data_IF_100600318456
#
_entry.id   IF_100600318456
#
_cell.length_a   1.000
_cell.length_b   1.000
_cell.length_c   1.000
_cell.angle_alpha   90.00
_cell.angle_beta   90.00
_cell.angle_gamma   90.00
#
_symmetry.space_group_name_H-M   'P 1'
#
loop_
_entity.id
_entity.type
_entity.pdbx_description
1 polymer ?
#
# COMPACT_ATOMS: atom_id res chain seq x y z
N UNK A 1 -9.37 40.18 -19.80
CA UNK A 1 -9.18 39.47 -19.31
C UNK A 1 -8.76 38.19 -19.15
N UNK A 2 -7.56 37.79 -18.82
CA UNK A 2 -6.63 36.37 -18.87
C UNK A 2 -5.90 36.22 -17.35
N UNK A 3 -6.29 35.47 -16.48
CA UNK A 3 -6.15 35.09 -15.15
C UNK A 3 -4.98 33.91 -15.48
N UNK A 4 -3.65 34.09 -15.33
CA UNK A 4 -2.62 33.29 -15.12
C UNK A 4 -2.52 32.51 -13.75
N UNK A 5 -3.22 31.53 -13.60
CA UNK A 5 -3.04 30.82 -13.03
C UNK A 5 -1.14 30.19 -12.87
N UNK A 6 -0.61 30.67 -12.29
CA UNK A 6 0.59 29.65 -11.47
C UNK A 6 0.30 28.54 -10.65
N UNK A 7 0.45 27.22 -11.11
CA UNK A 7 0.52 26.28 -10.16
C UNK A 7 2.17 26.83 -9.53
N UNK A 8 1.91 26.41 -7.87
CA UNK A 8 3.22 26.69 -6.90
C UNK A 8 3.15 25.26 -6.78
N UNK A 9 3.84 24.18 -7.49
CA UNK A 9 4.74 22.77 -6.89
C UNK A 9 5.26 23.36 -5.27
N UNK A 10 4.12 22.99 -4.08
CA UNK A 10 4.95 23.05 -3.14
C UNK A 10 5.68 21.49 -2.73
N UNK A 11 6.86 21.68 -3.18
CA UNK A 11 8.11 20.57 -2.92
C UNK A 11 7.60 20.69 -1.01
N UNK A 12 7.27 20.04 -0.32
CA UNK A 12 7.51 19.45 0.72
C UNK A 12 9.03 18.71 1.02
N UNK A 13 9.74 19.77 1.37
CA UNK A 13 11.36 19.09 1.90
C UNK A 13 11.28 19.11 3.09
N UNK A 14 11.49 18.28 3.86
CA UNK A 14 11.19 17.74 5.19
C UNK A 14 11.97 16.52 5.41
N UNK A 15 13.41 16.09 5.50
CA UNK A 15 14.64 15.47 6.36
C UNK A 15 15.25 15.59 5.68
N UNK A 16 16.06 17.07 6.19
CA UNK A 16 17.62 16.64 6.14
C UNK A 16 18.60 16.36 7.02
N UNK A 17 18.97 14.62 7.77
CA UNK A 17 19.59 14.51 8.48
C UNK A 17 20.64 15.01 8.20
N UNK A 18 21.73 15.45 8.95
CA UNK A 18 23.55 15.58 8.81
C UNK A 18 23.48 13.97 8.79
N UNK A 19 23.91 13.78 8.24
CA UNK A 19 24.86 11.91 7.99
C UNK A 19 26.25 12.37 8.93
N UNK A 20 26.01 11.77 10.17
CA UNK A 20 26.87 10.95 11.10
C UNK A 20 27.36 9.63 10.41
N UNK A 21 28.28 9.46 9.83
CA UNK A 21 28.26 8.11 9.56
C UNK A 21 28.38 6.92 10.92
N UNK A 22 27.18 6.79 11.14
CA UNK A 22 27.34 5.54 11.92
C UNK A 22 26.78 4.45 10.66
N UNK A 23 27.69 3.07 11.52
CA UNK A 23 27.70 1.89 10.47
C UNK A 23 26.09 1.70 10.32
N UNK A 24 25.22 2.17 9.23
CA UNK A 24 24.22 1.67 9.15
C UNK A 24 24.41 0.37 8.30
N UNK A 25 23.91 -0.72 9.12
CA UNK A 25 23.90 -2.38 8.39
C UNK A 25 22.78 -2.07 7.27
N UNK A 26 23.45 -2.39 5.92
CA UNK A 26 22.57 -2.52 4.72
C UNK A 26 21.88 -2.94 4.95
N UNK A 27 20.45 -2.94 4.49
CA UNK A 27 19.41 -3.93 4.60
C UNK A 27 19.54 -4.63 3.79
N UNK A 28 19.19 -5.93 4.06
CA UNK A 28 19.33 -7.33 3.59
C UNK A 28 18.22 -7.80 3.56
N UNK A 29 17.81 -8.15 2.62
CA UNK A 29 16.14 -9.04 2.39
C UNK A 29 16.27 -10.41 3.24
N UNK A 30 15.47 -10.30 4.46
CA UNK A 30 15.03 -11.75 5.14
C UNK A 30 14.37 -12.85 4.26
N UNK A 31 14.10 -14.15 4.85
CA UNK A 31 13.76 -14.92 4.46
C UNK A 31 12.41 -15.15 4.86
N UNK A 32 11.23 -15.33 4.23
CA UNK A 32 9.98 -15.19 5.37
C UNK A 32 9.84 -16.41 5.82
N UNK A 33 9.21 -16.74 6.84
CA UNK A 33 9.08 -18.42 7.24
C UNK A 33 7.98 -19.15 6.07
N UNK A 34 8.04 -20.01 5.47
CA UNK A 34 6.95 -20.33 4.27
C UNK A 34 5.58 -20.87 5.39
N UNK A 35 5.20 -21.23 6.78
CA UNK A 35 4.27 -21.44 7.66
C UNK A 35 3.69 -19.73 7.54
N UNK A 36 4.36 -18.67 7.96
CA UNK A 36 3.38 -17.63 7.75
C UNK A 36 3.27 -17.38 6.33
N UNK A 37 3.85 -17.47 5.19
CA UNK A 37 3.27 -17.12 4.06
C UNK A 37 1.86 -18.07 3.97
N UNK A 38 1.91 -19.13 3.91
CA UNK A 38 1.08 -20.02 3.82
C UNK A 38 -0.49 -19.51 4.55
N UNK A 39 -0.12 -18.65 5.56
CA UNK A 39 -1.45 -18.52 6.49
C UNK A 39 -2.21 -17.33 5.72
N UNK A 40 -1.15 -16.17 5.10
CA UNK A 40 -1.92 -15.25 4.27
C UNK A 40 -1.69 -15.51 2.79
N UNK A 41 -1.09 -16.37 2.25
CA UNK A 41 -1.24 -16.41 1.01
C UNK A 41 -2.34 -17.98 0.62
N UNK A 42 -3.52 -17.74 0.43
CA UNK A 42 -4.58 -19.37 0.05
C UNK A 42 -5.13 -18.71 -0.71
N UNK A 43 -4.75 -19.09 -2.25
CA UNK A 43 -5.23 -19.33 -3.29
C UNK A 43 -6.21 -20.07 -3.55
N UNK A 44 -7.44 -19.23 -4.24
CA UNK A 44 -8.96 -19.65 -4.44
C UNK A 44 -8.91 -20.54 -5.42
N UNK A 45 -9.36 -22.30 -5.01
CA UNK A 45 -9.65 -23.11 -6.36
C UNK A 45 -11.26 -22.41 -7.03
N UNK A 46 -10.68 -21.82 -8.17
CA UNK A 46 -11.84 -22.07 -8.77
C UNK A 46 -12.12 -23.05 -10.02
N UNK A 47 -13.67 -23.14 -9.79
CA UNK A 47 -14.25 -23.68 -10.91
C UNK A 47 -14.91 -23.30 -12.04
N UNK A 48 -13.46 -22.61 -13.28
CA UNK A 48 -13.70 -22.24 -14.30
C UNK A 48 -14.68 -22.13 -15.32
N UNK A 49 -15.59 -23.41 -14.83
CA UNK A 49 -16.59 -23.58 -15.96
C UNK A 49 -16.06 -23.84 -17.30
N UNK A 50 -16.48 -23.86 -18.53
CA UNK A 50 -16.70 -23.71 -20.13
C UNK A 50 -16.12 -21.95 -20.60
N UNK A 51 -16.21 -21.25 -19.25
CA UNK A 51 -15.86 -19.97 -19.61
C UNK A 51 -14.32 -19.87 -19.95
N UNK A 52 -14.15 -19.79 -21.71
CA UNK A 52 -12.64 -19.63 -21.42
C UNK A 52 -12.53 -18.39 -22.87
N UNK A 53 -12.39 -17.05 -21.65
CA UNK A 53 -12.04 -15.87 -23.14
C UNK A 53 -10.61 -16.58 -23.88
N UNK A 54 -10.84 -16.34 -25.17
CA UNK A 54 -9.60 -17.52 -25.38
C UNK A 54 -8.66 -16.55 -25.77
N UNK A 55 -7.74 -16.63 -24.86
CA UNK A 55 -6.73 -16.39 -24.95
C UNK A 55 -5.85 -17.20 -26.40
N UNK A 56 -4.95 -16.47 -27.17
CA UNK A 56 -4.14 -17.49 -28.32
C UNK A 56 -3.16 -18.68 -27.54
N UNK A 57 -3.40 -19.86 -27.85
CA UNK A 57 -2.44 -20.63 -27.04
C UNK A 57 -1.40 -21.26 -28.11
N UNK A 58 -0.86 -20.46 -29.36
CA UNK A 58 -0.04 -20.73 -29.69
C UNK A 58 1.13 -20.94 -29.77
N UNK A 59 2.59 -21.14 -29.91
CA UNK A 59 3.65 -21.02 -29.32
C UNK A 59 4.52 -19.66 -30.22
N UNK A 60 3.82 -19.14 -30.66
CA UNK A 60 4.41 -17.28 -31.07
C UNK A 60 3.59 -16.57 -30.10
N UNK A 61 2.58 -16.93 -29.28
CA UNK A 61 2.00 -15.94 -28.72
C UNK A 61 2.26 -16.41 -27.69
N UNK A 62 2.73 -17.45 -26.65
CA UNK A 62 3.52 -18.40 -25.73
C UNK A 62 4.64 -17.55 -25.37
N UNK A 63 5.74 -17.72 -26.49
CA UNK A 63 7.25 -17.13 -26.44
C UNK A 63 6.73 -16.16 -26.88
N UNK A 64 6.47 -15.04 -26.82
CA UNK A 64 6.29 -13.43 -27.21
C UNK A 64 6.85 -12.93 -25.79
N UNK A 65 7.76 -11.98 -25.71
CA UNK A 65 8.26 -11.35 -24.82
C UNK A 65 7.50 -9.64 -24.42
N UNK A 66 5.94 -9.78 -25.05
CA UNK A 66 5.19 -8.27 -24.94
C UNK A 66 3.84 -9.27 -25.50
N UNK A 67 2.81 -9.13 -24.52
CA UNK A 67 1.67 -9.53 -24.54
C UNK A 67 0.34 -8.36 -24.01
N UNK A 68 0.98 -7.55 -23.99
CA UNK A 68 0.60 -6.17 -23.57
C UNK A 68 -1.18 -5.74 -24.05
N UNK A 69 -0.68 -5.43 -25.58
CA UNK A 69 -1.64 -5.19 -26.59
C UNK A 69 -3.04 -6.16 -26.64
N UNK A 70 -2.47 -7.76 -26.59
CA UNK A 70 -3.27 -9.04 -26.85
C UNK A 70 -4.47 -9.36 -25.70
N UNK A 71 -3.51 -9.15 -24.23
CA UNK A 71 -4.09 -8.93 -23.01
C UNK A 71 -5.11 -8.11 -22.35
N UNK A 72 -4.75 -6.42 -23.14
CA UNK A 72 -5.13 -5.61 -22.99
C UNK A 72 -6.76 -5.80 -24.01
N UNK A 73 -6.84 -5.78 -25.45
CA UNK A 73 -8.02 -6.24 -25.98
C UNK A 73 -9.03 -7.38 -25.44
N UNK A 74 -8.01 -8.58 -25.24
CA UNK A 74 -9.32 -9.30 -23.97
C UNK A 74 -10.29 -8.90 -23.23
N UNK A 75 -9.11 -8.17 -21.81
CA UNK A 75 -9.65 -7.27 -20.71
C UNK A 75 -11.01 -6.34 -21.54
N UNK A 76 -10.66 -5.73 -22.42
CA UNK A 76 -11.79 -4.66 -22.77
C UNK A 76 -13.02 -5.44 -23.62
N UNK A 77 -12.77 -6.24 -24.13
CA UNK A 77 -14.11 -7.46 -24.70
C UNK A 77 -14.80 -8.06 -24.09
N UNK A 78 -14.31 -8.21 -22.47
CA UNK A 78 -15.02 -9.37 -21.26
C UNK A 78 -15.10 -8.88 -20.26
N UNK A 79 -16.37 -8.90 -19.60
CA UNK A 79 -16.62 -8.84 -18.52
C UNK A 79 -15.94 -9.77 -17.41
N UNK A 80 -15.19 -10.77 -17.34
CA UNK A 80 -14.79 -11.68 -16.93
C UNK A 80 -14.01 -12.48 -17.64
N UNK A 81 -12.49 -12.08 -17.12
CA UNK A 81 -10.96 -12.38 -17.47
C UNK A 81 -10.37 -13.46 -17.36
N UNK A 82 -10.14 -14.69 -17.31
CA UNK A 82 -9.35 -15.94 -16.65
C UNK A 82 -8.19 -15.66 -17.70
N UNK A 83 -7.28 -15.32 -16.84
CA UNK A 83 -5.70 -15.46 -17.71
C UNK A 83 -5.21 -16.84 -18.05
N UNK A 84 -4.12 -16.92 -19.18
CA UNK A 84 -3.69 -17.75 -19.21
C UNK A 84 -2.99 -18.68 -18.22
N UNK A 85 -2.78 -19.86 -18.00
CA UNK A 85 -1.90 -20.94 -17.14
C UNK A 85 -0.69 -20.47 -17.84
N UNK A 86 -0.05 -19.48 -17.68
CA UNK A 86 1.30 -19.26 -18.41
C UNK A 86 1.77 -18.02 -18.27
N UNK A 87 3.31 -17.32 -17.97
CA UNK A 87 3.68 -16.05 -17.47
C UNK A 87 2.98 -15.36 -18.65
N UNK A 88 3.29 -14.22 -18.38
CA UNK A 88 2.93 -13.09 -19.46
C UNK A 88 3.25 -11.57 -19.06
N UNK A 89 4.06 -11.39 -20.33
CA UNK A 89 4.76 -10.12 -20.14
C UNK A 89 4.42 -8.72 -20.41
N UNK A 90 4.81 -7.67 -19.73
CA UNK A 90 3.73 -6.69 -19.72
C UNK A 90 5.02 -5.10 -19.85
N UNK A 91 4.54 -4.95 -21.14
CA UNK A 91 5.59 -3.69 -21.05
C UNK A 91 4.83 -2.32 -20.49
N UNK A 92 5.38 -1.21 -20.72
CA UNK A 92 5.58 0.18 -20.14
C UNK A 92 4.07 0.75 -19.70
N UNK A 93 3.16 -0.05 -21.18
CA UNK A 93 1.72 0.54 -21.10
C UNK A 93 1.34 -0.25 -19.95
N UNK A 94 1.51 -0.66 -19.11
CA UNK A 94 0.67 -1.47 -18.05
C UNK A 94 -0.64 -2.53 -18.64
N UNK A 95 -1.52 -2.67 -17.50
CA UNK A 95 -2.96 -3.41 -18.20
C UNK A 95 -3.64 -2.21 -17.83
N UNK A 96 -4.92 -1.73 -18.14
CA UNK A 96 -5.82 -1.13 -17.95
C UNK A 96 -7.37 -1.76 -17.48
N UNK A 97 -7.98 -1.45 -16.28
CA UNK A 97 -9.37 -2.55 -16.00
C UNK A 97 -10.47 -1.34 -16.05
N UNK A 98 -10.81 -1.00 -16.41
CA UNK A 98 -12.74 -0.38 -16.51
C UNK A 98 -13.09 -1.03 -15.68
N UNK A 99 -14.34 -0.76 -15.96
CA UNK A 99 -15.52 -1.24 -14.86
C UNK A 99 -15.87 -2.66 -15.28
N UNK A 100 -17.13 -3.23 -14.24
CA UNK A 100 -17.52 -4.63 -14.64
C UNK A 100 -16.94 -5.73 -14.99
N UNK A 101 -15.48 -5.51 -14.30
CA UNK A 101 -14.29 -6.41 -14.11
C UNK A 101 -14.34 -7.62 -13.39
N UNK A 102 -14.58 -8.92 -13.80
CA UNK A 102 -13.76 -10.05 -12.72
C UNK A 102 -12.32 -10.30 -13.47
N UNK A 103 -11.49 -10.27 -13.12
CA UNK A 103 -9.93 -11.31 -13.22
C UNK A 103 -9.59 -12.34 -12.66
N UNK A 104 -9.41 -13.45 -13.03
CA UNK A 104 -9.18 -14.12 -12.60
C UNK A 104 -7.98 -14.76 -12.75
N UNK A 105 -6.50 -14.93 -11.72
CA UNK A 105 -5.50 -15.62 -12.47
C UNK A 105 -5.69 -17.13 -12.30
N UNK A 106 -5.13 -18.23 -13.08
CA UNK A 106 -5.15 -19.49 -12.92
C UNK A 106 -3.79 -19.63 -12.03
N UNK A 107 -3.42 -20.91 -11.47
CA UNK A 107 -2.54 -21.66 -10.80
C UNK A 107 -0.74 -21.22 -11.32
N UNK A 108 -0.70 -21.37 -12.61
CA UNK A 108 0.56 -20.80 -13.21
C UNK A 108 0.55 -19.11 -14.20
N UNK A 109 -0.53 -18.51 -14.03
CA UNK A 109 -0.70 -17.42 -14.45
C UNK A 109 0.29 -16.67 -13.93
N UNK A 110 0.97 -15.81 -14.11
CA UNK A 110 1.66 -14.50 -13.69
C UNK A 110 1.88 -13.06 -14.53
N UNK A 111 1.84 -12.22 -14.06
CA UNK A 111 2.58 -11.42 -15.18
C UNK A 111 3.95 -10.62 -14.51
N UNK A 112 4.97 -10.43 -15.75
CA UNK A 112 5.81 -10.60 -15.95
C UNK A 112 6.27 -8.84 -16.04
N UNK A 113 6.30 -7.72 -14.89
CA UNK A 113 6.68 -6.49 -16.09
C UNK A 113 7.66 -6.31 -16.46
N UNK A 114 8.07 -6.04 -17.70
CA UNK A 114 9.21 -5.41 -18.00
C UNK A 114 9.37 -3.67 -18.77
N UNK A 115 8.81 -3.39 -18.71
CA UNK A 115 8.64 -1.84 -18.59
C UNK A 115 9.51 -1.23 -17.87
N UNK A 116 9.82 -0.04 -17.69
CA UNK A 116 10.33 1.18 -17.17
C UNK A 116 9.39 2.25 -16.26
N UNK A 117 9.65 2.30 -14.55
CA UNK A 117 9.10 3.34 -14.53
C UNK A 117 9.72 4.32 -15.05
N UNK A 118 8.85 5.26 -15.61
CA UNK A 118 9.15 6.62 -16.02
C UNK A 118 8.34 7.69 -15.57
N UNK A 119 7.30 7.35 -15.00
CA UNK A 119 5.78 8.30 -15.11
C UNK A 119 4.70 7.36 -14.45
N UNK A 120 3.80 8.59 -13.87
CA UNK A 120 2.38 7.83 -13.26
C UNK A 120 1.52 7.10 -13.53
N UNK A 121 1.69 7.14 -15.13
CA UNK A 121 1.02 5.88 -16.02
C UNK A 121 2.11 4.35 -15.73
N UNK A 122 2.76 4.42 -15.07
CA UNK A 122 3.95 2.90 -15.49
C UNK A 122 3.27 2.09 -14.71
N UNK A 123 2.41 1.81 -13.64
CA UNK A 123 1.82 0.84 -12.79
C UNK A 123 1.47 -0.69 -14.16
N UNK A 124 1.47 -1.87 -13.05
CA UNK A 124 1.76 -2.97 -13.79
C UNK A 124 -0.09 -3.32 -14.05
N UNK A 125 -0.84 -2.85 -13.62
CA UNK A 125 -2.35 -2.93 -13.24
C UNK A 125 -3.03 -1.86 -12.94
N UNK A 126 -3.56 -1.16 -13.81
CA UNK A 126 -4.03 0.46 -13.14
C UNK A 126 -5.69 -0.08 -13.35
N UNK A 127 -6.08 -0.13 -11.91
CA UNK A 127 -7.88 0.30 -12.02
C UNK A 127 -8.03 1.86 -11.69
N UNK A 128 -8.38 2.49 -13.14
CA UNK A 128 -8.88 3.74 -13.08
C UNK A 128 -10.14 4.43 -13.51
N UNK A 129 -10.77 4.96 -12.77
CA UNK A 129 -11.89 5.58 -12.90
C UNK A 129 -12.83 4.34 -13.33
N UNK A 130 -13.28 3.26 -12.30
CA UNK A 130 -13.81 2.02 -12.68
C UNK A 130 -14.50 1.63 -11.65
N UNK A 131 -15.68 1.29 -11.57
CA UNK A 131 -16.51 0.51 -11.11
C UNK A 131 -16.58 -0.89 -11.00
N UNK A 132 -17.19 -1.77 -9.90
CA UNK A 132 -17.12 -3.41 -9.31
C UNK A 132 -16.22 -3.84 -10.47
N UNK A 133 -15.28 -4.05 -9.58
CA UNK A 133 -13.72 -5.03 -10.70
C UNK A 133 -13.22 -5.78 -9.03
N UNK A 134 -13.18 -7.24 -9.73
CA UNK A 134 -12.95 -7.71 -8.83
C UNK A 134 -11.37 -8.39 -9.47
N UNK A 135 -9.93 -8.75 -8.75
CA UNK A 135 -8.87 -9.22 -8.98
C UNK A 135 -8.73 -10.68 -8.26
N UNK A 136 -8.46 -11.45 -8.43
CA UNK A 136 -8.21 -12.90 -8.14
C UNK A 136 -7.13 -13.59 -8.23
N UNK A 137 -6.12 -13.85 -7.24
CA UNK A 137 -5.34 -14.41 -7.12
C UNK A 137 -4.05 -14.13 -8.12
N UNK A 138 -4.00 -12.69 -8.17
CA UNK A 138 -3.04 -12.23 -9.06
C UNK A 138 -1.68 -12.47 -8.41
N UNK A 139 -0.70 -12.90 -9.41
CA UNK A 139 0.71 -13.26 -9.28
C UNK A 139 1.60 -12.15 -10.12
N UNK A 140 2.00 -11.05 -9.46
CA UNK A 140 2.86 -10.11 -10.26
C UNK A 140 4.10 -9.61 -9.98
N UNK A 141 4.69 -9.70 -10.78
CA UNK A 141 6.35 -9.41 -10.25
C UNK A 141 6.67 -8.03 -11.20
N UNK A 142 7.05 -7.11 -10.67
CA UNK A 142 7.35 -5.94 -11.08
C UNK A 142 8.89 -5.64 -11.84
N UNK A 143 9.16 -4.32 -11.63
CA UNK A 143 10.58 -4.23 -12.92
C UNK A 143 12.02 -3.41 -12.08
N UNK A 144 11.44 -4.13 -10.36
CA UNK A 144 12.43 -3.45 -9.53
C UNK A 144 13.78 -3.43 -9.94
N UNK A 145 14.58 -4.88 -10.79
CA UNK A 145 15.73 -4.91 -11.43
C UNK A 145 16.16 -4.81 -12.17
N UNK A 146 14.93 -3.96 -13.36
CA UNK A 146 14.89 -3.37 -14.78
C UNK A 146 16.30 -2.80 -14.61
N UNK A 147 17.34 -2.99 -15.57
CA UNK A 147 18.28 -1.83 -16.21
C UNK A 147 18.35 -0.74 -16.73
N UNK A 148 17.20 -0.68 -16.92
CA UNK A 148 16.31 0.46 -17.52
C UNK A 148 17.13 1.64 -17.42
N UNK A 149 17.94 2.91 -18.52
CA UNK A 149 18.57 4.03 -17.69
C UNK A 149 17.44 5.12 -17.49
N UNK A 150 15.80 4.82 -17.77
CA UNK A 150 14.43 5.67 -18.07
C UNK A 150 13.66 5.60 -16.45
N UNK A 151 14.39 4.39 -15.81
CA UNK A 151 13.91 3.82 -14.63
C UNK A 151 13.79 4.97 -13.64
N UNK A 152 12.98 5.88 -13.38
CA UNK A 152 12.89 7.17 -12.16
C UNK A 152 12.04 7.24 -11.40
N UNK A 153 12.16 7.88 -10.17
CA UNK A 153 10.67 8.48 -9.52
C UNK A 153 10.14 7.63 -8.71
N UNK A 154 9.34 7.85 -7.89
CA UNK A 154 8.24 6.91 -7.12
C UNK A 154 7.49 5.35 -7.80
N UNK A 155 7.02 5.83 -8.55
CA UNK A 155 5.66 5.23 -9.61
C UNK A 155 6.15 3.72 -9.78
N UNK A 156 4.87 2.90 -10.27
CA UNK A 156 4.90 1.58 -11.27
C UNK A 156 4.59 0.66 -10.02
N UNK A 157 2.96 1.22 -9.37
CA UNK A 157 2.70 -0.25 -8.56
C UNK A 157 2.71 -1.67 -9.34
N UNK A 158 2.48 -2.55 -8.19
CA UNK A 158 2.02 -3.85 -8.95
C UNK A 158 0.41 -3.28 -8.95
N UNK A 159 -0.26 -3.18 -8.53
CA UNK A 159 -1.90 -2.86 -8.97
C UNK A 159 -1.98 -1.78 -8.38
N UNK A 160 -2.82 -0.06 -8.97
CA UNK A 160 -3.29 0.79 -8.59
C UNK A 160 -4.64 0.96 -8.67
N UNK A 161 -5.12 1.23 -7.77
CA UNK A 161 -6.61 1.90 -7.62
C UNK A 161 -6.60 3.13 -7.22
N UNK A 162 -7.47 4.00 -8.30
CA UNK A 162 -7.44 5.06 -8.45
C UNK A 162 -8.70 5.51 -9.04
N UNK A 163 -9.54 6.31 -8.29
CA UNK A 163 -10.35 7.14 -8.44
C UNK A 163 -11.75 6.20 -8.46
N UNK A 164 -11.39 4.89 -8.07
CA UNK A 164 -12.02 4.05 -8.25
C UNK A 164 -13.45 3.16 -6.98
N UNK A 165 -14.48 2.91 -7.43
CA UNK A 165 -15.41 2.19 -6.61
C UNK A 165 -15.92 0.96 -6.73
N UNK A 166 -16.13 0.03 -5.83
CA UNK A 166 -16.60 -1.37 -5.27
C UNK A 166 -15.49 -2.33 -5.98
N UNK A 167 -13.96 -2.03 -5.14
CA UNK A 167 -13.03 -2.71 -5.79
C UNK A 167 -12.31 -3.63 -4.86
N UNK A 168 -12.40 -5.31 -5.01
CA UNK A 168 -12.28 -6.21 -4.27
C UNK A 168 -10.67 -6.67 -4.97
N UNK A 169 -9.71 -7.28 -3.79
CA UNK A 169 -8.62 -7.58 -4.31
C UNK A 169 -8.32 -8.73 -3.59
N UNK A 170 -8.24 -9.87 -4.20
CA UNK A 170 -8.60 -11.29 -2.98
C UNK A 170 -7.49 -12.06 -3.45
N UNK A 171 -6.43 -12.47 -2.37
CA UNK A 171 -4.91 -13.52 -2.56
C UNK A 171 -4.24 -12.88 -3.63
N UNK A 172 -3.68 -11.83 -3.44
CA UNK A 172 -2.50 -10.98 -4.41
C UNK A 172 -1.29 -11.49 -4.03
N UNK A 173 -0.37 -11.76 -4.99
CA UNK A 173 1.12 -12.03 -4.93
C UNK A 173 1.80 -11.41 -5.74
N UNK A 174 2.08 -10.23 -4.83
CA UNK A 174 2.97 -9.32 -5.16
C UNK A 174 4.64 -8.82 -4.77
N UNK A 175 5.58 -9.06 -6.12
CA UNK A 175 6.48 -8.84 -5.90
C UNK A 175 7.58 -7.70 -6.58
N UNK A 176 8.39 -7.23 -5.94
CA UNK A 176 9.64 -7.10 -6.95
C UNK A 176 9.39 -5.44 -7.78
N UNK A 177 8.18 -5.13 -6.78
CA UNK A 177 7.66 -3.61 -7.84
C UNK A 177 8.44 -2.68 -7.64
N UNK A 178 8.87 -1.65 -8.43
CA UNK A 178 9.51 -0.26 -8.58
C UNK A 178 9.23 1.24 -7.72
N UNK A 179 8.01 0.96 -7.53
CA UNK A 179 6.78 1.87 -6.42
C UNK A 179 6.28 0.67 -5.21
N UNK A 180 5.12 0.86 -5.56
CA UNK A 180 4.56 0.31 -4.24
C UNK A 180 4.18 -1.00 -4.64
N UNK A 181 3.76 -2.22 -3.55
CA UNK A 181 3.20 -3.34 -3.96
C UNK A 181 1.33 -2.70 -4.64
N UNK A 182 0.39 -2.13 -3.39
CA UNK A 182 -0.61 -1.49 -3.79
C UNK A 182 -0.64 -0.57 -3.59
N UNK A 183 -1.41 0.39 -4.65
CA UNK A 183 -1.72 1.68 -4.34
C UNK A 183 -3.03 2.30 -4.59
N UNK A 184 -3.78 2.62 -3.38
CA UNK A 184 -5.36 3.19 -3.26
C UNK A 184 -4.99 4.58 -3.20
N UNK A 185 -5.84 5.33 -3.92
CA UNK A 185 -5.55 6.73 -4.12
C UNK A 185 -6.33 7.75 -5.07
N UNK A 186 -5.88 8.38 -5.71
CA UNK A 186 -5.99 9.38 -6.80
C UNK A 186 -4.77 10.17 -7.36
N UNK A 187 -5.31 11.14 -8.43
CA UNK A 187 -4.00 11.64 -9.08
C UNK A 187 -4.48 13.11 -9.87
N UNK A 188 -5.71 12.96 -9.20
CA UNK A 188 -6.66 14.07 -9.33
C UNK A 188 -7.12 14.72 -7.67
N UNK A 189 -7.28 14.01 -7.10
CA UNK A 189 -7.76 14.55 -5.61
C UNK A 189 -9.20 14.58 -5.60
N UNK A 190 -9.64 13.12 -6.12
CA UNK A 190 -10.71 12.67 -6.55
C UNK A 190 -10.51 11.42 -5.35
N UNK A 191 -11.40 9.95 -5.01
CA UNK A 191 -11.24 9.41 -4.42
C UNK A 191 -11.42 8.25 -4.35
N UNK A 192 -10.74 6.85 -3.79
CA UNK A 192 -11.89 5.43 -4.13
C UNK A 192 -12.56 5.25 -2.98
N UNK A 193 -13.13 4.42 -3.32
CA UNK A 193 -14.61 4.02 -1.95
C UNK A 193 -14.71 2.94 -2.28
N UNK A 194 -15.01 2.10 -1.24
CA UNK A 194 -15.95 0.58 -0.88
C UNK A 194 -14.07 -0.36 -1.17
N UNK A 195 -12.73 -0.08 -0.78
CA UNK A 195 -11.99 -1.50 -1.32
C UNK A 195 -11.74 -2.32 -0.69
N UNK A 196 -12.13 -3.43 -0.85
CA UNK A 196 -11.34 -4.25 0.09
C UNK A 196 -10.40 -5.40 -0.66
N UNK A 197 -9.25 -5.40 -0.38
CA UNK A 197 -8.46 -6.46 -0.23
C UNK A 197 -7.89 -7.36 0.86
N UNK A 198 -8.24 -8.44 0.84
CA UNK A 198 -8.38 -9.51 1.47
C UNK A 198 -7.57 -10.99 1.19
N UNK A 199 -6.06 -11.04 2.17
CA UNK A 199 -5.61 -12.38 1.47
C UNK A 199 -4.50 -11.73 0.81
N UNK A 200 -3.35 -12.55 1.05
CA UNK A 200 -1.75 -11.67 0.02
C UNK A 200 -0.97 -11.79 0.54
N UNK A 201 0.52 -11.71 -0.19
CA UNK A 201 1.58 -11.56 0.18
C UNK A 201 2.32 -10.49 -0.88
N UNK A 202 2.54 -9.36 0.26
CA UNK A 202 3.75 -8.16 -1.37
C UNK A 202 4.94 -8.51 -0.32
N UNK A 203 5.85 -8.04 -1.26
CA UNK A 203 7.57 -8.90 -0.80
C UNK A 203 8.21 -8.20 -1.60
N UNK A 204 9.52 -7.57 -1.38
CA UNK A 204 10.60 -7.23 -2.03
C UNK A 204 9.99 -5.81 -2.34
N UNK A 205 9.14 -5.04 -2.22
CA UNK A 205 8.48 -3.71 -2.85
C UNK A 205 9.80 -2.81 -2.97
N UNK A 206 9.99 -1.98 -3.49
CA UNK A 206 10.44 -0.20 -3.38
C UNK A 206 10.34 0.30 -2.34
N UNK A 207 9.03 0.85 -2.25
CA UNK A 207 8.76 2.03 -1.41
C UNK A 207 7.58 1.05 -0.40
N UNK A 208 6.31 1.13 -0.47
CA UNK A 208 5.32 0.72 0.47
C UNK A 208 4.90 -0.51 -0.20
N UNK A 209 4.59 -1.41 1.11
CA UNK A 209 3.79 -2.56 0.56
C UNK A 209 2.57 -2.05 0.10
N UNK A 210 1.20 -1.47 0.76
CA UNK A 210 0.67 -0.87 0.43
C UNK A 210 0.34 1.06 0.62
N UNK A 211 -0.02 1.47 -0.07
CA UNK A 211 -0.61 2.69 0.32
C UNK A 211 -1.66 3.20 0.17
N UNK A 212 -2.37 3.62 1.15
CA UNK A 212 -3.73 4.39 1.08
C UNK A 212 -3.51 6.25 1.30
N UNK A 213 -4.15 7.02 0.04
CA UNK A 213 -3.85 8.14 0.20
C UNK A 213 -5.16 9.42 0.16
N UNK A 214 -6.13 8.47 -0.98
CA UNK A 214 -7.17 9.10 -0.72
C UNK A 214 -8.28 8.01 -1.02
N UNK A 215 -9.19 7.73 0.09
CA UNK A 215 -10.43 7.02 -0.04
C UNK A 215 -10.89 6.64 1.29
N UNK A 216 -12.12 6.38 1.16
CA UNK A 216 -13.58 6.43 2.08
C UNK A 216 -13.99 4.72 1.80
N UNK A 217 -14.08 4.03 2.91
CA UNK A 217 -14.34 2.60 3.21
C UNK A 217 -13.30 1.62 2.77
N UNK A 218 -12.15 1.42 3.17
CA UNK A 218 -11.28 0.68 3.18
C UNK A 218 -10.85 -0.40 4.25
N UNK A 219 -10.92 -1.41 3.38
CA UNK A 219 -10.72 -2.70 4.62
C UNK A 219 -9.32 -3.46 3.87
N UNK A 220 -8.62 -3.23 4.23
CA UNK A 220 -7.28 -4.67 4.27
C UNK A 220 -7.17 -5.53 5.38
N UNK A 221 -7.15 -6.32 5.02
CA UNK A 221 -7.11 -8.11 5.45
C UNK A 221 -6.84 -9.27 5.37
N UNK A 222 -5.73 -9.86 6.42
CA UNK A 222 -5.52 -11.15 6.27
C UNK A 222 -4.42 -11.27 4.89
N UNK A 223 -3.44 -9.81 5.17
CA UNK A 223 -2.14 -9.59 4.41
C UNK A 223 -0.84 -9.59 5.06
N UNK A 224 0.25 -10.58 4.05
CA UNK A 224 1.61 -10.51 4.84
C UNK A 224 2.28 -9.19 3.38
N UNK A 225 2.82 -8.67 4.35
CA UNK A 225 3.53 -7.49 3.94
C UNK A 225 5.27 -7.88 4.65
N UNK A 226 6.27 -8.10 3.68
CA UNK A 226 7.85 -8.17 4.55
C UNK A 226 8.59 -7.70 3.17
N UNK A 227 9.68 -7.29 3.89
CA UNK A 227 10.91 -7.01 3.18
C UNK A 227 10.60 -5.44 2.03
N UNK A 228 9.90 -4.56 2.70
CA UNK A 228 10.03 -3.15 2.14
C UNK A 228 11.01 -2.27 2.15
N UNK A 229 11.66 -1.70 0.90
CA UNK A 229 13.45 -0.91 0.86
C UNK A 229 13.56 -0.52 0.00
N UNK A 230 14.19 0.37 -0.51
CA UNK A 230 14.66 0.94 -1.32
C UNK A 230 14.66 2.66 -2.30
N UNK A 231 13.23 3.00 -1.53
CA UNK A 231 13.08 4.31 -1.56
C UNK A 231 11.92 4.44 -0.50
N UNK A 232 11.60 5.70 -0.14
CA UNK A 232 11.07 6.23 1.08
C UNK A 232 9.16 6.44 0.89
N UNK A 233 8.80 5.87 1.40
CA UNK A 233 8.54 5.31 3.10
C UNK A 233 9.19 3.85 3.31
N UNK A 234 8.91 3.25 2.65
CA UNK A 234 9.52 1.92 2.82
C UNK A 234 8.88 1.25 3.86
N UNK A 235 7.54 1.55 4.60
CA UNK A 235 6.38 0.73 5.17
C UNK A 235 5.91 -0.55 4.54
N UNK A 236 5.51 -1.09 5.63
CA UNK A 236 4.69 -2.37 5.07
C UNK A 236 3.06 -1.89 4.47
N UNK A 237 2.73 -0.91 5.42
CA UNK A 237 1.26 0.22 5.07
C UNK A 237 1.75 1.47 5.55
N UNK A 238 1.39 2.24 4.63
CA UNK A 238 1.30 3.76 4.81
C UNK A 238 -0.04 4.10 4.32
N UNK A 239 -0.52 5.12 5.48
CA UNK A 239 -1.78 5.69 5.23
C UNK A 239 -1.14 7.42 5.02
N UNK A 240 -1.23 8.17 4.11
CA UNK A 240 -0.53 9.01 3.59
C UNK A 240 -1.21 9.79 2.80
N UNK A 241 -2.17 11.18 3.24
CA UNK A 241 -3.14 11.67 1.84
C UNK A 241 -1.73 12.68 1.42
N UNK A 242 -1.51 12.30 0.21
CA UNK A 242 -0.67 13.45 -0.67
C UNK A 242 -1.06 14.61 -0.72
N UNK A 243 -2.51 15.06 -0.75
CA UNK A 243 -2.70 16.83 -0.99
C UNK A 243 -3.65 16.56 0.39
N UNK A 244 -3.95 17.96 0.32
CA UNK A 244 -5.39 18.74 1.07
C UNK A 244 -6.83 18.39 0.77
N UNK A 245 -7.03 17.91 -0.58
CA UNK A 245 -7.91 18.01 -0.92
C UNK A 245 -8.01 16.05 -1.05
N UNK A 246 -7.77 15.86 -0.52
CA UNK A 246 -7.55 13.97 -0.63
C UNK A 246 -8.20 13.67 1.04
N UNK A 247 -9.14 12.43 0.80
CA UNK A 247 -9.90 11.73 1.92
C UNK A 247 -9.64 10.92 2.19
N UNK A 248 -9.72 10.76 3.96
CA UNK A 248 -8.93 9.51 4.45
C UNK A 248 -10.10 9.36 5.75
N UNK A 249 -11.14 8.37 5.13
CA UNK A 249 -12.32 8.24 6.07
C UNK A 249 -12.98 6.60 6.11
N UNK A 250 -12.93 5.97 7.00
CA UNK A 250 -13.25 4.68 7.45
C UNK A 250 -12.34 3.52 6.65
N UNK A 251 -10.95 3.69 7.37
CA UNK A 251 -9.90 3.25 6.91
C UNK A 251 -9.71 1.73 8.13
N UNK A 252 -9.98 0.76 7.81
CA UNK A 252 -10.09 -0.98 8.61
C UNK A 252 -8.97 -2.28 7.50
N UNK A 253 -8.00 -1.93 8.88
CA UNK A 253 -7.01 -2.78 9.04
C UNK A 253 -7.30 -4.05 9.86
N UNK A 254 -7.39 -5.49 9.35
CA UNK A 254 -8.00 -6.60 10.28
C UNK A 254 -6.69 -7.30 9.94
N UNK A 255 -5.84 -7.85 11.10
CA UNK A 255 -5.08 -9.37 10.82
C UNK A 255 -3.83 -8.88 9.79
N UNK A 256 -3.11 -7.51 9.98
CA UNK A 256 -1.79 -7.71 9.29
C UNK A 256 -1.09 -7.80 9.97
N UNK A 257 -0.13 -8.83 9.22
CA UNK A 257 1.16 -9.07 9.61
C UNK A 257 2.40 -8.52 8.62
N UNK A 258 3.22 -7.74 9.14
CA UNK A 258 4.60 -7.12 8.56
C UNK A 258 5.62 -7.66 9.06
N UNK A 259 6.48 -7.93 8.57
CA UNK A 259 7.49 -8.71 8.30
C UNK A 259 9.09 -7.99 8.16
N UNK A 260 10.20 -7.40 8.75
CA UNK A 260 11.32 -6.83 7.88
C UNK A 260 10.94 -5.55 7.26
N UNK A 261 10.34 -4.85 7.32
CA UNK A 261 10.31 -3.60 6.60
C UNK A 261 11.04 -2.56 7.18
N UNK A 262 11.81 -1.59 6.09
CA UNK A 262 13.16 -1.00 6.66
C UNK A 262 12.54 0.04 7.72
N UNK A 263 11.12 0.60 7.66
CA UNK A 263 11.07 2.02 8.15
C UNK A 263 9.63 1.41 9.31
N UNK A 264 8.74 0.85 8.90
CA UNK A 264 7.67 0.91 10.11
C UNK A 264 6.78 -0.87 9.26
N UNK A 265 5.85 -0.83 10.38
CA UNK A 265 5.16 -2.35 9.86
C UNK A 265 3.89 -1.01 9.20
N UNK A 266 3.04 -0.28 9.97
CA UNK A 266 2.71 0.11 9.73
C UNK A 266 2.89 1.91 9.86
N UNK A 267 2.47 2.50 8.76
CA UNK A 267 2.94 4.34 9.12
C UNK A 267 1.36 4.91 8.53
N UNK A 268 1.58 6.02 9.63
CA UNK A 268 -0.03 7.26 9.57
C UNK A 268 0.40 8.28 9.78
N UNK A 269 0.82 9.48 8.60
CA UNK A 269 1.08 10.04 8.24
C UNK A 269 0.04 11.05 7.73
N UNK A 270 -0.68 12.10 8.91
CA UNK A 270 -1.44 13.25 8.45
C UNK A 270 -1.08 14.56 8.02
N UNK A 271 -0.32 14.56 7.58
CA UNK A 271 0.72 16.35 7.52
C UNK A 271 0.10 17.21 6.40
N UNK A 272 -0.43 16.16 5.63
CA UNK A 272 -0.84 16.88 4.22
C UNK A 272 -2.38 17.53 4.50
N UNK A 273 -3.07 16.98 5.83
CA UNK A 273 -3.94 17.64 6.77
C UNK A 273 -4.33 18.71 7.34
N UNK A 274 -3.12 19.44 7.84
CA UNK A 274 -2.88 20.93 8.22
C UNK A 274 -3.44 22.31 7.67
N UNK A 275 -4.10 23.15 8.03
CA UNK A 275 -5.12 23.71 7.66
C UNK A 275 -5.16 25.23 8.29
N UNK A 276 -5.02 26.34 7.23
CA UNK A 276 -5.36 27.75 7.74
C UNK A 276 -6.73 27.62 8.51
N UNK A 277 -7.46 27.48 8.08
CA UNK A 277 -8.76 28.10 8.47
C UNK A 277 -9.65 26.26 9.02
N UNK A 278 -10.39 27.05 9.99
CA UNK A 278 -11.66 25.61 10.88
C UNK A 278 -12.11 25.02 9.87
N UNK A 279 -12.76 25.79 8.90
CA UNK A 279 -13.94 25.28 7.91
C UNK A 279 -13.23 24.18 7.05
N UNK A 280 -12.06 23.75 7.28
CA UNK A 280 -11.50 23.17 6.22
C UNK A 280 -11.03 21.50 6.84
N UNK A 281 -10.82 21.63 8.21
CA UNK A 281 -10.17 20.85 8.86
C UNK A 281 -10.83 18.88 8.06
N UNK A 282 -9.93 18.04 8.51
CA UNK A 282 -10.75 16.86 7.80
C UNK A 282 -10.20 16.04 9.05
N UNK A 283 -11.83 15.13 8.67
CA UNK A 283 -11.65 14.01 9.69
C UNK A 283 -11.53 13.16 9.23
N UNK A 284 -10.63 11.84 10.08
CA UNK A 284 -9.78 10.85 9.51
C UNK A 284 -9.74 9.69 10.52
N UNK A 285 -10.45 8.28 10.02
CA UNK A 285 -11.21 7.74 10.91
C UNK A 285 -10.38 6.28 10.33
N UNK A 286 -9.36 5.88 11.15
CA UNK A 286 -8.29 4.51 10.98
C UNK A 286 -8.91 3.24 12.23
N UNK A 287 -8.68 2.05 12.00
CA UNK A 287 -8.83 1.23 12.54
C UNK A 287 -8.55 0.10 12.62
N UNK A 288 -7.04 0.18 13.60
CA UNK A 288 -5.77 -1.31 13.16
C UNK A 288 -6.67 -2.23 14.11
N UNK A 289 -6.80 -3.90 13.78
CA UNK A 289 -6.72 -4.70 14.85
C UNK A 289 -6.21 -5.67 14.28
N UNK A 290 -5.67 -6.49 15.29
CA UNK A 290 -4.82 -8.00 15.28
C UNK A 290 -3.20 -7.18 14.31
N UNK A 291 -2.55 -6.65 14.57
CA UNK A 291 -1.81 -6.23 13.86
C UNK A 291 -0.66 -7.10 14.45
N UNK A 292 0.39 -7.61 13.67
CA UNK A 292 1.63 -8.40 14.05
C UNK A 292 2.60 -7.64 13.06
N UNK A 293 3.68 -7.10 14.03
CA UNK A 293 4.72 -6.45 13.15
C UNK A 293 5.74 -7.56 14.10
N UNK A 294 7.18 -7.50 13.05
CA UNK A 294 8.02 -8.63 13.22
C UNK A 294 9.55 -7.93 12.73
N UNK A 295 10.59 -7.65 13.26
CA UNK A 295 11.70 -6.84 12.81
C UNK A 295 11.35 -5.63 11.81
N UNK A 296 10.69 -5.12 11.93
CA UNK A 296 10.72 -3.92 10.80
C UNK A 296 11.27 -2.81 12.53
N UNK A 297 11.78 -1.66 11.87
CA UNK A 297 12.34 -0.42 12.74
C UNK A 297 11.73 -0.06 13.36
N UNK A 298 10.46 0.16 13.11
CA UNK A 298 9.40 0.62 13.81
C UNK A 298 7.62 -0.33 13.45
N UNK A 299 7.02 -0.96 14.35
CA UNK A 299 5.81 -1.54 14.64
C UNK A 299 4.64 -0.78 14.16
N UNK A 300 4.64 0.75 14.65
CA UNK A 300 3.51 1.37 14.48
C UNK A 300 4.36 3.08 14.15
N UNK A 301 4.48 3.56 13.01
CA UNK A 301 4.68 5.20 13.22
C UNK A 301 3.52 6.01 13.46
N UNK A 302 3.89 7.13 13.57
CA UNK A 302 2.68 8.61 13.16
C UNK A 302 3.07 9.53 12.95
N UNK A 303 2.69 10.26 12.03
CA UNK A 303 3.25 11.75 11.77
C UNK A 303 2.01 12.62 11.36
N UNK A 304 1.16 13.34 12.62
CA UNK A 304 -0.09 13.80 12.67
C UNK A 304 0.18 15.19 12.19
N UNK A 305 1.24 15.91 13.08
CA UNK A 305 0.71 17.69 13.11
C UNK A 305 2.33 18.12 13.17
N UNK A 306 3.30 18.06 12.12
CA UNK A 306 4.46 18.92 11.96
C UNK A 306 4.56 19.69 11.45
N UNK A 307 3.43 20.61 10.44
CA UNK A 307 3.32 22.13 9.70
C UNK A 307 2.97 22.91 10.97
N UNK A 308 3.61 24.07 10.57
CA UNK A 308 3.10 25.36 11.41
C UNK A 308 1.94 25.92 11.34
N UNK A 309 1.07 24.98 10.99
CA UNK A 309 -0.99 25.36 10.41
C UNK A 309 -1.69 25.34 11.70
N UNK A 310 -2.54 26.17 11.82
CA UNK A 310 -3.23 26.37 13.37
C UNK A 310 -4.09 25.45 13.78
N UNK A 311 -4.82 24.60 12.69
CA UNK A 311 -5.31 23.30 12.45
C UNK A 311 -5.35 22.22 12.28
N UNK A 312 -5.43 21.07 12.47
CA UNK A 312 -4.79 19.45 12.26
C UNK A 312 -5.85 18.31 11.76
N UNK A 313 -5.47 17.48 11.20
CA UNK A 313 -6.57 16.51 11.21
C UNK A 313 -7.45 16.11 11.88
N UNK A 314 -8.58 16.35 12.61
CA UNK A 314 -9.60 15.44 13.23
C UNK A 314 -10.49 14.09 13.26
N UNK A 315 -10.83 13.31 14.45
CA UNK A 315 -10.88 12.07 13.94
C UNK A 315 -10.23 11.11 15.07
N UNK A 316 -10.05 9.37 14.93
CA UNK A 316 -10.00 8.78 15.44
C UNK A 316 -9.16 7.55 14.76
N UNK A 317 -8.05 7.28 15.81
CA UNK A 317 -6.99 6.13 15.71
C UNK A 317 -7.38 5.31 16.24
N UNK A 318 -7.82 4.10 16.00
CA UNK A 318 -8.01 2.94 17.13
C UNK A 318 -7.05 1.86 16.80
N UNK A 319 -6.56 1.03 17.73
CA UNK A 319 -4.94 0.51 17.87
C UNK A 319 -5.55 -1.11 18.52
N UNK A 320 -5.82 -2.15 18.03
CA UNK A 320 -6.63 -3.24 18.72
C UNK A 320 -5.69 -4.59 19.24
N UNK A 321 -5.05 -4.79 19.84
CA UNK A 321 -4.65 -6.46 19.98
C UNK A 321 -3.40 -6.31 18.85
N UNK A 322 -2.49 -5.24 18.90
CA UNK A 322 -1.38 -5.28 18.21
C UNK A 322 -0.19 -5.84 19.07
N UNK A 323 0.70 -6.51 18.04
CA UNK A 323 2.31 -7.47 19.15
C UNK A 323 3.22 -7.03 17.97
N UNK A 324 3.72 -6.34 19.05
CA UNK A 324 5.41 -5.80 17.97
C UNK A 324 6.31 -6.12 18.70
N UNK A 325 7.27 -7.12 17.85
CA UNK A 325 8.59 -7.95 18.22
C UNK A 325 9.25 -7.76 17.21
N UNK A 326 10.81 -7.97 18.11
CA UNK A 326 12.04 -7.45 17.70
C UNK A 326 12.12 -6.29 16.31
N UNK A 327 11.62 -5.31 17.11
CA UNK A 327 11.61 -3.61 16.44
C UNK A 327 13.01 -2.64 17.14
N UNK A 328 13.09 -2.24 16.54
CA UNK A 328 14.41 -1.28 16.82
C UNK A 328 13.80 -0.13 18.18
N UNK A 329 12.63 0.09 17.42
CA UNK A 329 11.42 1.12 18.29
C UNK A 329 10.20 0.87 18.14
N UNK A 330 9.41 -0.45 19.00
CA UNK A 330 8.07 -0.89 18.22
C UNK A 330 7.25 0.33 17.89
N UNK A 331 7.04 1.25 18.64
CA UNK A 331 6.49 3.02 18.31
C UNK A 331 6.89 4.06 17.85
N UNK A 332 6.40 4.96 17.37
CA UNK A 332 7.26 6.42 17.24
C UNK A 332 5.98 7.25 16.75
N UNK A 333 6.01 8.46 17.54
CA UNK A 333 5.05 9.47 17.80
C UNK A 333 5.65 11.12 17.37
N UNK A 334 5.13 11.48 16.12
CA UNK A 334 5.35 12.91 16.52
C UNK A 334 5.58 13.88 18.02
N UNK A 335 6.39 14.69 18.57
CA UNK A 335 6.31 15.05 19.97
C UNK A 335 5.26 16.39 19.46
N UNK A 336 4.92 16.59 18.64
CA UNK A 336 4.03 17.90 18.64
C UNK A 336 2.73 17.31 18.83
N UNK A 337 1.92 18.63 19.76
CA UNK A 337 0.26 18.23 19.71
C UNK A 337 -0.48 17.92 18.28
N UNK A 338 -1.19 16.99 18.70
CA UNK A 338 -2.12 16.71 17.60
C UNK A 338 -3.98 16.87 17.81
N UNK A 339 -4.54 17.12 16.70
CA UNK A 339 -6.34 16.81 17.24
C UNK A 339 -6.80 15.38 17.07
N UNK A 340 -6.20 14.36 16.88
CA UNK A 340 -6.27 13.18 16.68
C UNK A 340 -6.47 12.51 17.82
N UNK A 341 -7.99 11.85 18.18
CA UNK A 341 -7.78 10.97 19.61
C UNK A 341 -7.40 9.70 18.98
N UNK A 342 -6.25 8.97 20.22
CA UNK A 342 -5.52 7.79 19.86
C UNK A 342 -6.11 6.27 20.60
N UNK A 343 -6.59 5.69 20.44
CA UNK A 343 -6.62 4.77 21.76
C UNK A 343 -6.31 3.60 21.14
N UNK A 344 -5.02 2.71 22.39
CA UNK A 344 -4.49 1.34 22.22
C UNK A 344 -5.69 0.80 23.29
N UNK A 345 -5.67 -0.77 23.01
CA UNK A 345 -6.13 -2.07 23.86
C UNK A 345 -5.25 -3.23 23.56
N UNK A 346 -4.80 -3.79 24.43
CA UNK A 346 -4.35 -5.35 24.14
C UNK A 346 -3.11 -5.07 23.71
N UNK A 347 -2.12 -4.29 23.66
CA UNK A 347 -0.64 -3.90 23.05
C UNK A 347 -0.24 -4.99 23.75
N UNK A 348 0.74 -5.61 22.71
CA UNK A 348 1.82 -6.43 23.48
C UNK A 348 3.44 -6.39 21.97
N UNK A 349 4.63 -5.87 23.29
CA UNK A 349 5.74 -5.25 23.16
C UNK A 349 6.58 -6.73 23.72
N UNK A 350 7.66 -7.26 22.50
CA UNK A 350 7.70 -8.35 22.98
C UNK A 350 9.18 -7.99 24.34
N UNK A 351 9.51 -6.96 23.86
CA UNK A 351 10.95 -6.26 24.51
C UNK A 351 10.42 -5.24 26.10
N UNK A 352 10.19 -6.29 27.14
CA UNK A 352 9.77 -5.13 28.58
C UNK A 352 10.71 -4.03 28.71
N UNK A 353 11.76 -3.67 28.22
CA UNK A 353 11.94 -2.12 28.57
C UNK A 353 11.11 -1.11 27.45
N UNK A 354 11.42 -1.51 26.19
CA UNK A 354 10.18 -0.91 25.22
C UNK A 354 9.01 -1.17 25.41
N UNK A 355 8.43 -1.91 26.10
CA UNK A 355 6.94 -1.82 26.74
C UNK A 355 6.66 -0.34 27.91
N UNK A 356 7.79 -0.46 28.86
CA UNK A 356 7.57 0.22 30.10
C UNK A 356 7.94 1.55 29.34
N UNK A 357 8.89 2.16 28.51
CA UNK A 357 9.05 3.33 27.53
C UNK A 357 7.62 3.66 27.08
N UNK A 358 6.72 2.64 26.15
CA UNK A 358 5.29 3.07 25.47
C UNK A 358 4.44 3.11 26.78
N UNK A 359 4.19 2.41 27.81
CA UNK A 359 3.43 2.71 28.83
C UNK A 359 3.60 4.11 29.64
N UNK A 360 5.20 4.69 29.92
CA UNK A 360 5.25 6.12 30.31
C UNK A 360 5.43 6.66 29.27
N UNK A 361 5.97 6.82 28.46
CA UNK A 361 5.73 7.65 27.10
C UNK A 361 4.53 7.89 26.83
N UNK A 362 3.18 7.36 26.17
CA UNK A 362 2.02 7.18 25.77
C UNK A 362 1.40 7.93 26.38
N UNK A 363 1.62 8.06 27.73
CA UNK A 363 0.28 8.38 28.95
C UNK A 363 0.34 9.69 29.01
N UNK A 364 1.52 9.99 28.48
CA UNK A 364 1.89 11.54 28.78
C UNK A 364 1.38 12.29 27.58
N UNK A 365 1.04 12.01 26.32
CA UNK A 365 0.89 12.08 25.08
C UNK A 365 -0.75 12.55 25.41
N UNK A 366 -1.17 13.82 24.84
CA UNK A 366 -2.68 14.39 24.93
C UNK A 366 -3.53 13.88 23.90
N UNK A 367 -4.57 13.67 23.61
CA UNK A 367 -5.48 12.85 22.90
C UNK A 367 -4.90 11.34 22.89
N UNK A 368 -4.19 11.07 23.49
CA UNK A 368 -3.98 9.19 23.71
C UNK A 368 -4.75 8.77 24.90
N UNK A 369 -5.10 7.47 25.00
CA UNK A 369 -6.14 6.86 25.69
C UNK A 369 -5.19 5.42 25.86
N UNK A 370 -4.83 4.88 26.53
CA UNK A 370 -4.67 3.28 26.62
C UNK A 370 -5.82 2.65 27.84
N UNK A 371 -6.33 1.39 26.80
CA UNK A 371 -7.75 1.15 27.54
C UNK A 371 -7.08 -0.50 27.97
N UNK A 372 -8.31 -0.81 29.03
CA UNK A 372 -8.11 -2.14 29.69
C UNK A 372 -8.16 -3.01 28.24
N UNK A 373 -7.47 -3.95 28.89
CA UNK A 373 -7.91 -5.32 27.23
C UNK A 373 -9.91 -5.73 27.49
#
# INVERSE_FOLDING_TARGET
MKIKIKSILILVVGFFLMSLNFNAQEFSVQNVPASLVNQYLKPSNFNLGKTANLFPTDKKFRNSTDHTAAVQKIIDKNKIVILPDFKLFINSKGLKIGSDKKIIFRKNSSIQFTGSANGRFSDVVKIYNAQNVEIINAVIVGSRYSKSKTQTGQWSSGIAILNSKNVTITNAKISDTFGDGIFIGSEDGIFSENIVVDGGWVNKVRRNGISVTSAKNVVLKNILISNTYGHDPQCGIDIEPSWEKDILKNIYLKNIYTYHNLAAGISINLNAFNRQSASDVKTTDITIENHTDEASRHGLLTSLNTDNQPYDAQGIIKIKNAKWKQNQSPYWFTPNKHSIEIEFSGIIIENLNQKKDFETNVKSLHHVKILPE
#
